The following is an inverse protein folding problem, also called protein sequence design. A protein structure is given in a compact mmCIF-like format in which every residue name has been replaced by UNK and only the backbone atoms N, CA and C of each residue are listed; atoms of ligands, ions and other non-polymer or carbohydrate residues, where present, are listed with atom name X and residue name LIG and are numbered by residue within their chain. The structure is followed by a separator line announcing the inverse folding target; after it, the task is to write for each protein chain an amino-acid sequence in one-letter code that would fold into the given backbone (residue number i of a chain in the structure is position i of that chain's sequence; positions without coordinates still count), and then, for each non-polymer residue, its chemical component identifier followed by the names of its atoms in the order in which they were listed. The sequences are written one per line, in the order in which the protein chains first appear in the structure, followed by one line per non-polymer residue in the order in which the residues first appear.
data_IF_419858105746
#
_entry.id   IF_419858105746
#
_cell.length_a   1.000
_cell.length_b   1.000
_cell.length_c   1.000
_cell.angle_alpha   90.00
_cell.angle_beta   90.00
_cell.angle_gamma   90.00
#
_symmetry.space_group_name_H-M   'P 1'
#
loop_
_entity.id
_entity.type
_entity.pdbx_description
1 polymer ?
#
# COMPACT_ATOMS: atom_id res chain seq x y z
N UNK A 1 -27.30 15.62 -5.16
CA UNK A 1 -25.98 15.22 -5.20
C UNK A 1 -25.01 16.43 -4.42
N UNK A 2 -24.36 16.32 -3.42
CA UNK A 2 -23.60 17.31 -3.62
C UNK A 2 -21.76 17.10 -3.49
N UNK A 3 -21.31 17.99 -3.83
CA UNK A 3 -19.77 17.50 -4.37
C UNK A 3 -18.93 17.96 -3.50
N UNK A 4 -18.06 16.55 -3.23
CA UNK A 4 -16.78 16.46 -1.95
C UNK A 4 -15.42 16.23 -2.71
N UNK A 5 -14.86 16.38 -1.57
CA UNK A 5 -13.51 16.19 -2.10
C UNK A 5 -13.17 14.48 -1.70
N UNK A 6 -12.23 14.18 -2.40
CA UNK A 6 -12.06 12.53 -2.74
C UNK A 6 -11.04 12.19 -1.45
N UNK A 7 -10.92 13.02 -0.66
CA UNK A 7 -10.05 12.60 0.99
C UNK A 7 -11.16 12.78 1.94
N UNK A 8 -12.14 13.87 1.89
CA UNK A 8 -13.01 14.27 2.44
C UNK A 8 -13.97 12.71 2.71
N UNK A 9 -14.43 12.22 1.49
CA UNK A 9 -15.35 10.93 1.21
C UNK A 9 -15.04 9.73 1.54
N UNK A 10 -13.33 9.39 1.50
CA UNK A 10 -13.04 8.43 2.14
C UNK A 10 -13.03 8.20 3.29
N UNK A 11 -12.55 9.37 4.01
CA UNK A 11 -12.76 10.00 5.86
C UNK A 11 -14.09 9.53 6.12
N UNK A 12 -15.04 9.59 5.40
CA UNK A 12 -16.68 9.08 6.29
C UNK A 12 -16.65 7.89 5.99
N UNK A 13 -15.78 7.29 4.53
CA UNK A 13 -16.30 6.09 4.53
C UNK A 13 -15.59 5.48 5.56
N UNK A 14 -14.43 5.61 5.97
CA UNK A 14 -13.87 4.56 7.08
C UNK A 14 -14.24 5.07 8.23
N UNK A 15 -15.41 5.88 8.98
CA UNK A 15 -16.31 6.29 10.38
C UNK A 15 -17.34 5.68 9.74
N UNK A 16 -17.93 5.56 8.59
CA UNK A 16 -19.02 4.03 8.03
C UNK A 16 -18.71 2.94 9.02
N UNK A 17 -17.07 2.47 8.26
CA UNK A 17 -16.81 1.05 9.03
C UNK A 17 -17.04 1.28 9.97
N UNK A 18 -16.79 2.04 10.96
CA UNK A 18 -15.88 1.92 12.13
C UNK A 18 -17.23 2.33 13.07
N UNK A 19 -18.60 2.47 12.40
CA UNK A 19 -19.74 2.43 13.15
C UNK A 19 -20.40 1.25 12.65
N UNK A 20 -19.78 0.69 11.69
CA UNK A 20 -20.85 -0.91 11.53
C UNK A 20 -21.46 -0.82 10.31
N UNK A 21 -21.52 -0.05 9.48
CA UNK A 21 -22.20 0.68 8.42
C UNK A 21 -21.87 0.11 7.27
N UNK A 22 -21.64 -1.36 7.29
CA UNK A 22 -20.40 -2.12 6.89
C UNK A 22 -21.17 -1.64 5.43
N UNK A 23 -22.41 -2.56 4.68
CA UNK A 23 -23.33 -2.40 3.27
C UNK A 23 -22.97 -0.87 2.81
N UNK A 24 -22.89 -0.12 3.43
CA UNK A 24 -23.62 1.39 3.09
C UNK A 24 -22.01 1.89 3.05
N UNK A 25 -20.96 1.63 3.47
CA UNK A 25 -19.27 1.48 3.41
C UNK A 25 -18.87 1.17 1.98
N UNK A 26 -19.47 0.08 1.48
CA UNK A 26 -18.85 -0.98 0.69
C UNK A 26 -19.37 -0.37 -0.87
N UNK A 27 -20.84 0.39 -0.45
CA UNK A 27 -21.67 0.95 -1.61
C UNK A 27 -20.84 2.55 -2.00
N UNK A 28 -20.78 3.31 -1.17
CA UNK A 28 -20.06 4.35 -1.37
C UNK A 28 -18.40 3.85 -2.05
N UNK A 29 -17.89 2.87 -1.47
CA UNK A 29 -16.89 2.69 -1.75
C UNK A 29 -17.11 1.99 -3.19
N UNK A 30 -17.67 1.76 -3.75
CA UNK A 30 -18.43 1.18 -5.46
C UNK A 30 -18.52 2.40 -5.76
N UNK A 31 -19.16 3.41 -5.98
CA UNK A 31 -19.50 4.21 -6.33
C UNK A 31 -18.14 4.99 -6.50
N UNK A 32 -17.42 5.43 -5.60
CA UNK A 32 -16.06 6.11 -5.93
C UNK A 32 -15.12 5.44 -6.89
N UNK A 33 -15.12 3.92 -6.90
CA UNK A 33 -14.07 3.13 -7.72
C UNK A 33 -15.41 2.92 -9.00
N UNK A 34 -16.52 3.56 -9.58
CA UNK A 34 -16.78 3.84 -10.86
C UNK A 34 -16.60 4.28 -11.39
N UNK A 35 -15.61 6.00 -10.94
CA UNK A 35 -15.49 7.41 -11.00
C UNK A 35 -14.01 7.17 -11.09
N UNK A 36 -13.05 6.68 -10.18
CA UNK A 36 -11.64 6.60 -9.92
C UNK A 36 -11.00 4.61 -10.24
N UNK A 37 -11.12 4.19 -10.83
CA UNK A 37 -11.75 2.59 -10.87
C UNK A 37 -10.04 1.66 -10.46
N UNK A 38 -9.25 2.56 -10.21
CA UNK A 38 -7.87 2.09 -9.43
C UNK A 38 -7.68 3.24 -8.05
N UNK A 39 -8.62 3.69 -7.78
CA UNK A 39 -7.95 4.32 -6.49
C UNK A 39 -7.60 3.46 -5.23
N UNK A 40 -6.29 3.53 -4.93
CA UNK A 40 -6.32 2.45 -3.88
C UNK A 40 -6.18 2.87 -2.26
N UNK A 41 -6.63 4.25 -1.86
CA UNK A 41 -6.90 3.80 -0.69
C UNK A 41 -8.54 3.45 -0.63
N UNK A 42 -9.55 3.65 -1.83
CA UNK A 42 -10.54 3.16 -2.05
C UNK A 42 -10.86 1.63 -1.56
N UNK A 43 -9.68 1.17 -2.42
CA UNK A 43 -9.85 -0.20 -2.28
C UNK A 43 -9.59 -0.92 -0.80
N UNK A 44 -8.59 -0.13 -0.11
CA UNK A 44 -8.36 -0.01 1.39
C UNK A 44 -8.86 -0.82 2.06
N UNK A 45 -9.84 0.50 2.04
CA UNK A 45 -11.58 0.88 2.59
C UNK A 45 -12.68 -0.37 2.06
N UNK A 46 -12.77 -1.00 1.13
CA UNK A 46 -13.27 -1.76 0.53
C UNK A 46 -12.89 -3.48 1.20
N UNK A 47 -11.56 -3.49 1.28
CA UNK A 47 -10.86 -4.76 1.85
C UNK A 47 -11.29 -4.37 2.70
N UNK A 48 -11.29 -3.48 3.84
CA UNK A 48 -12.12 -3.41 5.12
C UNK A 48 -12.83 -3.91 5.67
N UNK A 49 -14.17 -2.69 4.72
CA UNK A 49 -15.66 -3.64 4.94
C UNK A 49 -15.77 -4.89 4.23
N UNK A 50 -15.37 -4.88 3.46
CA UNK A 50 -15.63 -6.62 3.29
C UNK A 50 -14.91 -7.45 4.20
N UNK A 51 -13.97 -7.44 4.85
CA UNK A 51 -13.07 -8.50 6.02
C UNK A 51 -14.31 -8.14 6.83
N UNK A 52 -15.11 -7.04 8.09
CA UNK A 52 -15.26 -6.66 9.03
C UNK A 52 -16.76 -7.34 8.76
N UNK A 53 -17.33 -7.38 7.13
CA UNK A 53 -18.64 -7.59 6.75
C UNK A 53 -18.93 -9.45 6.80
N UNK A 54 -17.56 -10.12 7.18
CA UNK A 54 -17.36 -11.78 6.67
C UNK A 54 -17.19 -12.46 5.60
N UNK A 55 -16.89 -11.13 4.42
CA UNK A 55 -17.14 -11.48 2.76
C UNK A 55 -15.44 -11.58 2.69
N UNK A 56 -14.66 -12.58 3.09
CA UNK A 56 -13.13 -13.04 2.86
C UNK A 56 -12.58 -13.63 1.66
N UNK A 57 -13.34 -14.03 0.76
CA UNK A 57 -12.99 -14.46 -0.46
C UNK A 57 -13.07 -12.96 -1.04
N UNK A 58 -14.13 -11.58 -0.78
CA UNK A 58 -13.93 -10.59 -1.22
C UNK A 58 -13.26 -9.39 -0.43
N UNK A 59 -12.91 -9.67 -0.01
CA UNK A 59 -11.92 -9.07 0.91
C UNK A 59 -10.52 -9.12 0.65
N UNK A 60 -9.85 -10.67 0.12
CA UNK A 60 -9.08 -11.03 -0.21
C UNK A 60 -8.73 -10.98 -1.66
N UNK A 61 -9.52 -10.44 -2.54
CA UNK A 61 -9.26 -10.64 -4.36
C UNK A 61 -8.99 -9.06 -3.96
N UNK A 62 -9.36 -8.27 -3.33
CA UNK A 62 -8.99 -6.71 -2.77
C UNK A 62 -8.03 -6.63 -2.37
N UNK A 63 -7.58 -6.91 -1.25
CA UNK A 63 -6.01 -6.89 -0.90
C UNK A 63 -5.26 -7.08 -1.70
N UNK A 64 -5.26 -8.43 -2.64
CA UNK A 64 -4.08 -8.76 -3.32
C UNK A 64 -4.23 -7.78 -4.33
N UNK A 65 -5.20 -6.95 -5.05
CA UNK A 65 -5.43 -5.83 -5.86
C UNK A 65 -4.20 -4.62 -4.89
N UNK A 66 -4.59 -3.83 -3.77
CA UNK A 66 -3.90 -3.27 -3.47
C UNK A 66 -2.27 -3.72 -3.74
N UNK A 67 -1.75 -4.72 -3.04
CA UNK A 67 -0.72 -5.49 -3.01
C UNK A 67 -0.04 -5.39 -4.22
N UNK A 68 -0.69 -5.69 -4.98
CA UNK A 68 0.10 -5.32 -6.56
C UNK A 68 0.43 -4.33 -7.26
N UNK A 69 0.10 -3.14 -6.24
CA UNK A 69 0.61 -1.79 -6.80
C UNK A 69 1.20 -1.11 -5.52
N UNK A 70 1.16 -1.73 -4.42
CA UNK A 70 1.50 -1.28 -2.79
C UNK A 70 2.05 -2.49 -2.21
N UNK A 71 3.08 -3.43 -2.27
CA UNK A 71 3.46 -5.12 -1.99
C UNK A 71 3.62 -4.25 -0.27
N UNK A 72 4.11 -3.68 0.00
CA UNK A 72 4.19 -3.41 1.53
C UNK A 72 2.59 -3.13 2.31
N UNK A 73 1.53 -3.01 1.48
CA UNK A 73 0.44 -2.15 2.05
C UNK A 73 0.13 -2.55 3.55
N UNK A 74 0.32 -2.30 4.94
CA UNK A 74 0.33 -2.52 6.13
C UNK A 74 -1.25 -3.69 5.95
N UNK A 75 -2.56 -2.54 6.10
CA UNK A 75 -3.35 -2.91 6.08
C UNK A 75 -3.94 -4.09 5.07
N UNK A 76 -3.43 -3.85 3.98
CA UNK A 76 -3.56 -5.34 3.13
C UNK A 76 -2.87 -6.30 3.96
N UNK A 77 -1.87 -6.21 4.33
CA UNK A 77 -1.19 -7.39 4.83
C UNK A 77 -1.38 -7.99 6.07
N UNK A 78 -2.53 -6.97 7.24
CA UNK A 78 -3.11 -7.73 8.37
C UNK A 78 -4.33 -8.42 7.68
N UNK A 79 -5.14 -7.92 7.05
CA UNK A 79 -6.33 -8.18 6.72
C UNK A 79 -6.42 -9.31 5.42
N UNK A 80 -4.86 -10.11 5.04
CA UNK A 80 -4.72 -11.19 4.35
C UNK A 80 -4.35 -11.96 5.26
N UNK A 81 -3.61 -11.67 6.62
CA UNK A 81 -3.11 -12.45 7.72
C UNK A 81 -4.57 -13.08 8.73
N UNK A 82 -5.33 -12.43 8.77
CA UNK A 82 -6.60 -12.70 8.99
C UNK A 82 -7.34 -13.74 8.43
N UNK A 83 -7.27 -13.55 7.39
CA UNK A 83 -8.04 -14.37 6.34
C UNK A 83 -7.71 -15.16 6.26
N UNK A 84 -6.45 -15.78 5.96
CA UNK A 84 -4.97 -16.81 5.75
C UNK A 84 -5.49 -17.82 7.14
N UNK A 85 -5.40 -17.17 8.05
CA UNK A 85 -5.79 -17.64 9.60
C UNK A 85 -7.11 -18.80 10.13
N UNK A 86 -8.19 -17.93 9.25
CA UNK A 86 -9.68 -18.67 9.18
C UNK A 86 -9.19 -19.59 8.04
N UNK A 87 -8.63 -19.70 7.19
CA UNK A 87 -8.87 -20.33 6.01
C UNK A 87 -7.50 -21.72 6.63
N UNK A 88 -7.19 -21.63 8.08
CA UNK A 88 -6.39 -22.41 8.28
C UNK A 88 -4.78 -22.32 7.98
N UNK A 89 -4.60 -21.61 6.60
CA UNK A 89 -2.94 -21.45 6.22
C UNK A 89 -2.10 -20.54 6.99
N UNK A 90 -1.96 -21.42 8.43
CA UNK A 90 -0.79 -20.46 9.30
C UNK A 90 0.15 -20.15 8.56
N UNK A 91 0.75 -20.74 7.63
CA UNK A 91 2.59 -20.56 7.13
C UNK A 91 2.18 -19.05 6.38
N UNK A 92 0.96 -18.78 5.76
CA UNK A 92 1.04 -17.64 5.11
C UNK A 92 0.28 -16.57 5.93
N UNK A 93 -0.83 -17.11 6.73
CA UNK A 93 -1.10 -15.92 7.97
C UNK A 93 0.35 -15.25 8.61
N UNK A 94 1.51 -16.39 9.04
CA UNK A 94 2.59 -15.82 9.69
C UNK A 94 3.17 -14.74 8.59
N UNK A 95 3.08 -15.61 6.96
CA UNK A 95 4.22 -14.36 6.09
C UNK A 95 3.67 -13.50 6.19
N UNK A 96 2.26 -13.13 6.01
CA UNK A 96 1.39 -11.82 5.74
C UNK A 96 1.65 -10.85 6.57
N UNK A 97 1.62 -11.06 8.11
CA UNK A 97 1.96 -10.72 9.53
C UNK A 97 3.36 -10.54 9.48
N UNK A 98 4.63 -10.98 9.26
CA UNK A 98 5.25 -10.69 9.20
C UNK A 98 6.01 -9.51 8.36
N UNK A 99 5.53 -9.39 7.19
CA UNK A 99 5.22 -8.13 6.26
C UNK A 99 4.90 -6.87 7.36
N UNK A 100 3.80 -7.28 8.03
CA UNK A 100 3.09 -6.28 8.23
C UNK A 100 3.77 -5.51 9.39
N UNK A 101 4.60 -6.83 10.22
CA UNK A 101 5.55 -6.29 11.17
C UNK A 101 7.19 -5.87 11.07
N UNK A 102 7.52 -5.97 9.79
CA UNK A 102 8.52 -5.24 8.82
C UNK A 102 7.99 -3.82 8.93
N UNK A 103 6.73 -3.56 8.46
CA UNK A 103 6.44 -2.11 7.92
C UNK A 103 6.28 -1.09 9.51
N UNK A 104 5.75 -1.28 10.66
CA UNK A 104 5.69 -1.53 11.64
C UNK A 104 6.11 -1.98 12.79
N UNK A 105 7.38 -2.28 12.97
CA UNK A 105 8.22 -3.13 14.33
C UNK A 105 7.78 -2.58 15.41
N UNK A 106 7.96 -1.73 16.00
CA UNK A 106 7.31 -0.83 17.33
C UNK A 106 6.14 -1.09 17.84
N UNK A 107 5.33 -1.51 16.83
CA UNK A 107 3.79 -1.70 17.12
C UNK A 107 3.16 -3.04 17.89
N UNK A 108 3.15 -2.76 19.20
CA UNK A 108 3.28 -3.86 20.34
C UNK A 108 2.03 -4.91 19.78
N UNK A 109 0.54 -4.32 19.29
CA UNK A 109 -0.45 -5.18 18.77
C UNK A 109 -0.04 -6.15 17.76
N UNK A 110 0.47 -5.74 16.66
CA UNK A 110 1.44 -6.77 15.49
C UNK A 110 2.40 -7.21 16.42
N UNK A 111 3.28 -7.15 17.23
CA UNK A 111 4.35 -8.44 17.40
C UNK A 111 3.28 -9.02 18.49
N UNK A 112 2.75 -9.17 19.36
CA UNK A 112 1.56 -10.00 19.95
C UNK A 112 0.68 -10.83 19.42
N UNK A 113 0.13 -10.12 18.35
CA UNK A 113 -0.23 -11.09 17.28
C UNK A 113 0.86 -12.10 16.29
N UNK A 114 1.81 -11.32 15.83
CA UNK A 114 2.45 -12.11 14.83
C UNK A 114 3.03 -13.90 16.39
N UNK A 115 3.65 -13.13 17.47
CA UNK A 115 3.98 -14.14 18.56
C UNK A 115 2.73 -15.02 18.51
N UNK A 116 2.08 -14.85 18.86
CA UNK A 116 0.13 -15.77 18.80
C UNK A 116 0.07 -16.86 17.49
N UNK A 117 0.67 -15.96 16.51
CA UNK A 117 0.44 -17.16 14.97
C UNK A 117 1.75 -17.97 15.19
N UNK A 118 3.02 -17.65 15.84
CA UNK A 118 4.06 -18.36 15.87
C UNK A 118 3.94 -19.71 16.76
N UNK A 119 3.06 -19.10 17.62
CA UNK A 119 2.47 -20.23 18.72
C UNK A 119 1.39 -21.21 18.03
N UNK A 120 0.50 -20.84 17.51
CA UNK A 120 -0.56 -21.83 16.70
C UNK A 120 0.48 -22.44 15.36
N UNK A 121 1.31 -21.85 14.88
CA UNK A 121 1.89 -22.75 14.03
C UNK A 121 3.04 -23.68 14.09
N UNK A 122 3.96 -23.39 15.33
CA UNK A 122 5.04 -24.06 15.93
C UNK A 122 4.89 -24.75 17.22
N UNK A 123 3.29 -24.56 17.65
CA UNK A 123 3.33 -25.06 19.06
C UNK A 123 3.79 -24.42 20.10
N UNK A 124 4.83 -23.38 19.87
CA UNK A 124 5.74 -22.95 20.92
C UNK A 124 5.84 -21.19 20.62
N UNK A 125 4.45 -20.36 21.44
CA UNK A 125 4.86 -18.79 21.20
C UNK A 125 6.69 -18.42 21.75
N UNK A 126 7.44 -17.55 20.77
CA UNK A 126 8.20 -17.01 21.20
C UNK A 126 8.23 -15.99 22.60
N UNK A 127 9.23 -15.72 22.93
CA UNK A 127 9.11 -14.33 23.70
C UNK A 127 9.15 -13.10 23.02
N UNK A 128 9.72 -12.73 21.85
CA UNK A 128 10.20 -11.92 21.50
C UNK A 128 9.98 -12.02 20.09
N UNK A 129 9.60 -11.28 18.84
CA UNK A 129 9.51 -11.31 17.36
C UNK A 129 11.28 -10.92 17.32
N UNK A 130 11.97 -11.19 16.45
CA UNK A 130 12.99 -10.93 15.91
C UNK A 130 13.12 -10.41 14.73
N UNK A 131 14.04 -9.02 14.82
CA UNK A 131 13.79 -8.70 13.36
C UNK A 131 14.43 -9.01 12.21
N UNK A 132 13.63 -8.82 10.98
CA UNK A 132 13.94 -9.67 9.83
C UNK A 132 14.74 -8.29 9.15
N UNK A 133 15.64 -8.85 7.93
CA UNK A 133 16.21 -7.88 7.52
C UNK A 133 15.50 -6.91 6.55
N UNK A 134 14.56 -7.20 6.64
CA UNK A 134 13.51 -6.13 5.67
C UNK A 134 13.08 -5.32 6.51
N UNK A 135 12.95 -5.64 8.07
CA UNK A 135 12.67 -4.79 9.19
C UNK A 135 13.82 -3.78 9.73
N UNK A 136 14.80 -3.94 9.51
CA UNK A 136 16.28 -3.87 9.86
C UNK A 136 16.75 -2.89 8.82
N UNK A 137 16.88 -3.29 7.50
CA UNK A 137 16.83 -2.07 6.39
C UNK A 137 15.74 -0.70 6.52
N UNK A 138 14.38 -1.13 6.67
CA UNK A 138 14.04 0.18 7.36
C UNK A 138 13.92 0.34 8.38
N UNK A 139 14.62 -0.12 9.44
CA UNK A 139 14.86 0.71 10.53
C UNK A 139 16.12 1.86 10.13
N UNK A 140 17.15 1.45 9.10
CA UNK A 140 18.63 2.26 8.89
C UNK A 140 17.98 3.49 7.97
N UNK A 141 16.98 3.12 6.92
CA UNK A 141 16.17 4.06 6.39
C UNK A 141 15.38 5.17 7.20
N UNK A 142 14.73 4.79 8.25
CA UNK A 142 14.12 5.82 9.35
C UNK A 142 15.23 6.53 9.45
N UNK A 143 16.36 5.98 10.12
CA UNK A 143 17.28 6.74 10.93
C UNK A 143 18.25 7.18 10.16
N UNK A 144 17.83 7.29 8.86
CA UNK A 144 18.44 7.73 8.10
C UNK A 144 20.37 7.49 7.27
N UNK A 145 20.50 6.58 7.69
CA UNK A 145 21.38 5.68 7.68
C UNK A 145 20.92 4.83 5.87
N UNK A 146 20.82 5.96 5.22
CA UNK A 146 20.39 5.05 3.64
C UNK A 146 21.61 4.15 2.79
N UNK A 147 23.09 4.36 3.17
CA UNK A 147 23.91 3.20 2.79
C UNK A 147 23.55 2.24 3.43
N UNK A 148 23.46 2.25 4.84
CA UNK A 148 23.44 0.54 5.56
C UNK A 148 21.97 0.19 5.10
N UNK A 149 20.65 0.49 5.11
CA UNK A 149 19.64 0.66 4.56
C UNK A 149 19.38 -0.58 3.10
N UNK A 150 20.51 0.54 2.26
CA UNK A 150 20.64 -0.04 1.19
C UNK A 150 21.55 -1.70 0.81
N UNK A 151 22.62 -1.39 1.76
CA UNK A 151 23.33 -2.74 1.97
C UNK A 151 22.14 -4.01 2.22
N UNK A 152 21.43 -3.37 3.09
CA UNK A 152 20.42 -4.58 4.03
C UNK A 152 19.46 -5.22 3.22
N UNK A 153 19.08 -4.08 2.43
CA UNK A 153 17.91 -4.32 1.30
C UNK A 153 18.59 -5.52 0.02
N UNK A 154 19.90 -5.05 -0.57
CA UNK A 154 20.68 -5.75 -1.29
C UNK A 154 20.56 -7.66 -0.97
N UNK A 155 21.53 -7.43 0.37
CA UNK A 155 21.26 -9.14 0.93
C UNK A 155 20.27 -9.45 1.45
N UNK A 156 19.30 -8.75 1.61
CA UNK A 156 17.91 -9.71 1.64
C UNK A 156 16.60 -9.55 0.14
N UNK A 157 17.23 -8.48 -0.90
CA UNK A 157 16.71 -8.96 -1.92
C UNK A 157 17.91 -10.78 -2.53
N UNK A 158 19.13 -10.90 -2.49
CA UNK A 158 19.96 -11.83 -3.32
C UNK A 158 19.68 -13.19 -2.21
N UNK A 159 19.32 -13.16 -1.29
CA UNK A 159 18.60 -14.46 -0.54
C UNK A 159 17.07 -14.68 -0.90
N UNK A 160 16.22 -13.71 -1.17
CA UNK A 160 14.68 -13.75 -1.59
C UNK A 160 14.80 -13.16 -2.63
N UNK A 161 14.83 -13.39 -3.82
CA UNK A 161 14.95 -12.46 -5.29
C UNK A 161 13.35 -12.45 -5.64
N UNK A 162 12.00 -13.07 -4.97
CA UNK A 162 10.91 -12.95 -5.19
C UNK A 162 10.13 -12.01 -4.64
N UNK A 163 11.23 -11.23 -3.66
CA UNK A 163 10.79 -10.59 -2.40
C UNK A 163 10.71 -8.49 -3.54
N UNK A 164 9.47 -8.92 -4.25
CA UNK A 164 9.36 -7.49 -4.95
C UNK A 164 9.04 -6.47 -4.01
N UNK A 165 8.63 -6.54 -3.15
CA UNK A 165 8.02 -5.77 -2.11
C UNK A 165 9.75 -4.80 -1.43
N UNK A 166 10.55 -5.23 -1.28
CA UNK A 166 11.79 -4.95 -0.87
C UNK A 166 12.36 -4.23 -1.84
N UNK A 167 12.74 -4.56 -3.55
CA UNK A 167 12.80 -4.47 -4.67
C UNK A 167 12.55 -3.05 -4.58
N UNK A 168 10.92 -2.49 -4.74
CA UNK A 168 10.23 -1.29 -4.47
C UNK A 168 10.52 -0.57 -3.51
N UNK A 169 11.04 -1.04 -2.32
CA UNK A 169 11.39 -0.44 -1.45
C UNK A 169 13.11 0.19 -1.32
N UNK A 170 13.88 -0.63 -2.63
CA UNK A 170 15.31 -0.30 -2.63
C UNK A 170 15.28 0.71 -4.16
N UNK A 171 14.18 0.71 -4.69
CA UNK A 171 14.14 1.89 -5.62
C UNK A 171 13.87 2.81 -4.95
N UNK A 172 12.97 3.30 -3.98
CA UNK A 172 12.49 4.18 -3.26
C UNK A 172 13.71 4.57 -2.61
N UNK A 173 14.54 3.75 -2.19
CA UNK A 173 15.72 4.15 -0.76
C UNK A 173 16.80 5.27 -2.22
N UNK A 174 16.98 4.40 -3.36
CA UNK A 174 18.07 4.95 -4.19
C UNK A 174 17.60 6.54 -4.63
N UNK A 175 16.05 6.46 -4.75
CA UNK A 175 15.81 8.03 -5.07
C UNK A 175 16.47 8.91 -3.78
N UNK A 176 16.09 8.39 -2.42
CA UNK A 176 16.46 8.87 -0.99
C UNK A 176 17.76 9.40 -1.01
N UNK A 177 18.41 8.14 -1.58
CA UNK A 177 19.61 8.26 -1.46
C UNK A 177 20.49 9.32 -2.63
N UNK A 178 20.04 10.16 -3.58
CA UNK A 178 20.29 10.64 -4.92
C UNK A 178 21.18 9.91 -5.74
N UNK A 179 20.58 8.18 -5.64
CA UNK A 179 21.29 7.44 -6.97
C UNK A 179 20.18 7.46 -7.25
N UNK A 180 20.07 8.86 -8.61
CA UNK A 180 18.41 8.37 -9.55
C UNK A 180 18.82 7.30 -10.58
N UNK A 181 19.95 7.34 -10.79
CA UNK A 181 20.22 5.82 -12.34
C UNK A 181 19.54 4.34 -11.62
N UNK A 182 19.89 4.12 -10.70
CA UNK A 182 19.65 2.91 -9.81
C UNK A 182 17.97 3.10 -9.49
N UNK A 183 17.29 3.93 -9.17
CA UNK A 183 16.30 3.99 -9.07
C UNK A 183 15.43 4.08 -9.97
N UNK A 184 15.83 4.63 -11.25
CA UNK A 184 14.99 4.65 -12.23
C UNK A 184 15.48 3.00 -13.13
N UNK A 185 16.31 2.77 -13.31
CA UNK A 185 16.46 1.49 -13.25
C UNK A 185 15.80 -0.17 -13.12
N UNK A 186 15.76 0.50 -11.68
CA UNK A 186 15.06 -0.87 -10.84
C UNK A 186 13.57 -0.60 -11.11
N UNK A 187 12.88 0.97 -11.20
CA UNK A 187 11.37 1.18 -11.41
C UNK A 187 11.48 0.58 -12.19
N UNK A 188 12.12 0.92 -13.60
CA UNK A 188 12.17 0.31 -14.59
C UNK A 188 11.54 -1.26 -14.71
N UNK A 189 12.65 -1.96 -14.08
CA UNK A 189 11.83 -3.22 -14.07
C UNK A 189 11.20 -3.93 -12.93
N UNK A 190 10.55 -3.46 -12.39
CA UNK A 190 9.76 -3.53 -11.72
C UNK A 190 8.15 -3.50 -12.10
N UNK A 191 7.90 -1.98 -13.42
CA UNK A 191 7.35 -2.13 -13.72
C UNK A 191 6.84 -2.44 -15.20
N UNK A 192 7.80 -3.69 -15.85
CA UNK A 192 7.66 -4.26 -16.43
C UNK A 192 6.71 -5.65 -16.35
N UNK A 193 6.57 -5.79 -14.67
CA UNK A 193 6.33 -6.99 -14.25
C UNK A 193 5.06 -6.89 -13.83
N UNK A 194 5.07 -5.07 -12.91
CA UNK A 194 3.86 -4.62 -11.99
C UNK A 194 3.94 -3.43 -12.68
N UNK A 195 2.99 -2.99 -13.84
CA UNK A 195 2.88 -1.75 -14.36
C UNK A 195 2.02 -0.39 -13.30
N UNK A 196 1.44 -1.07 -12.73
CA UNK A 196 0.78 -0.04 -11.69
C UNK A 196 1.30 -0.27 -10.10
N UNK A 197 2.91 -0.68 -9.82
CA UNK A 197 3.37 -0.50 -9.04
C UNK A 197 3.16 1.36 -8.72
N UNK A 198 2.91 1.84 -7.52
CA UNK A 198 2.31 3.25 -7.23
C UNK A 198 4.35 3.91 -7.08
N UNK A 199 5.08 3.09 -6.68
CA UNK A 199 6.21 3.47 -6.49
C UNK A 199 7.00 4.31 -7.47
N UNK A 200 7.30 2.98 -8.47
CA UNK A 200 8.00 2.77 -9.71
C UNK A 200 7.12 4.05 -10.47
N UNK A 201 6.15 3.69 -10.62
CA UNK A 201 5.31 4.90 -11.68
C UNK A 201 5.35 6.23 -10.70
N UNK A 202 5.83 6.71 -9.75
CA UNK A 202 5.97 8.10 -9.19
C UNK A 202 7.74 8.12 -9.48
N UNK A 203 8.34 7.19 -9.09
CA UNK A 203 9.93 7.67 -9.51
C UNK A 203 9.82 8.17 -10.99
N UNK A 204 9.19 6.89 -11.97
CA UNK A 204 9.60 7.17 -13.41
C UNK A 204 8.94 8.66 -13.58
N UNK A 205 7.76 8.98 -13.28
CA UNK A 205 6.81 10.48 -13.46
C UNK A 205 7.65 11.54 -12.97
N UNK A 206 8.54 11.45 -11.90
CA UNK A 206 9.14 12.77 -11.52
C UNK A 206 10.47 12.79 -11.80
N UNK A 207 11.47 11.57 -12.42
CA UNK A 207 13.14 11.71 -13.20
C UNK A 207 12.45 11.68 -14.09
N UNK A 208 11.68 11.44 -14.80
CA UNK A 208 11.57 11.44 -16.69
C UNK A 208 11.45 13.23 -16.78
N UNK A 209 10.92 13.85 -15.73
CA UNK A 209 10.56 15.37 -16.72
C UNK A 209 12.07 15.98 -16.70
N UNK A 210 12.98 15.79 -16.34
CA UNK A 210 14.73 15.96 -16.46
C UNK A 210 15.36 15.46 -17.74
N UNK A 211 14.51 13.97 -18.44
CA UNK A 211 15.23 13.68 -19.58
C UNK A 211 13.76 13.79 -20.45
N UNK A 212 14.73 13.25 -21.96
CA UNK A 212 13.92 13.51 -22.69
C UNK A 212 13.05 12.92 -23.12
N UNK A 213 11.96 12.11 -22.54
CA UNK A 213 11.10 11.17 -22.14
C UNK A 213 9.85 11.08 -22.21
N UNK A 214 8.78 12.29 -22.69
CA UNK A 214 7.72 12.66 -22.46
C UNK A 214 6.38 11.58 -22.63
N UNK A 215 6.76 10.29 -23.55
CA UNK A 215 5.71 9.44 -23.58
C UNK A 215 5.44 8.59 -22.29
N UNK A 216 7.14 8.36 -22.03
CA UNK A 216 7.09 7.06 -20.78
C UNK A 216 6.63 7.93 -19.71
N UNK A 217 6.85 8.97 -19.08
CA UNK A 217 6.77 10.23 -18.24
C UNK A 217 5.07 9.99 -18.43
N UNK A 218 4.23 10.66 -19.15
CA UNK A 218 3.08 10.58 -19.62
C UNK A 218 2.10 9.39 -18.98
N UNK A 219 2.80 8.18 -19.44
CA UNK A 219 2.15 6.89 -18.90
C UNK A 219 2.13 6.86 -17.55
N UNK A 220 3.52 6.69 -17.03
CA UNK A 220 3.78 6.80 -15.52
C UNK A 220 2.59 7.60 -15.08
N UNK A 221 2.53 8.87 -15.47
CA UNK A 221 1.64 9.58 -14.75
C UNK A 221 0.22 9.52 -15.01
N UNK A 222 -0.68 8.84 -16.29
CA UNK A 222 -1.33 8.78 -15.93
C UNK A 222 -1.62 7.53 -15.01
N UNK A 223 -0.81 6.11 -15.14
CA UNK A 223 -1.03 5.45 -13.87
C UNK A 223 -1.35 5.38 -12.61
N UNK A 224 -0.05 7.12 -12.18
CA UNK A 224 -0.44 7.24 -10.95
C UNK A 224 -1.31 8.27 -10.46
N UNK A 225 -1.92 8.49 -11.54
CA UNK A 225 -3.46 9.40 -11.45
C UNK A 225 -4.49 8.55 -10.83
N UNK A 226 -4.58 7.31 -11.62
CA UNK A 226 -5.17 6.51 -11.82
C UNK A 226 -5.35 5.55 -10.25
N UNK A 227 -4.01 5.42 -10.08
CA UNK A 227 -3.65 4.96 -8.39
C UNK A 227 -4.27 5.75 -7.56
N UNK A 228 -3.27 7.06 -7.05
CA UNK A 228 -3.47 8.62 -6.60
C UNK A 228 -3.93 9.65 -6.65
N UNK A 229 -4.84 10.15 -7.15
CA UNK A 229 -4.86 10.93 -7.96
C UNK A 229 -4.42 12.26 -7.13
N UNK A 230 -3.94 12.37 -6.06
CA UNK A 230 -3.61 13.40 -5.51
C UNK A 230 -1.87 13.18 -5.53
N UNK A 231 -1.14 11.88 -5.63
CA UNK A 231 0.52 11.44 -5.85
C UNK A 231 0.26 12.25 -7.23
N UNK A 232 -0.32 11.94 -8.49
CA UNK A 232 -0.16 12.79 -9.26
C UNK A 232 -0.11 14.21 -9.43
N UNK A 233 -1.12 15.02 -8.41
CA UNK A 233 -1.03 16.01 -8.52
C UNK A 233 0.09 16.50 -7.97
N UNK A 234 0.69 15.92 -6.81
CA UNK A 234 1.63 16.76 -6.21
C UNK A 234 3.59 16.22 -7.19
N UNK A 235 3.18 15.54 -8.14
CA UNK A 235 4.28 15.17 -9.24
C UNK A 235 4.34 15.92 -10.21
N UNK A 236 3.65 16.93 -10.80
CA UNK A 236 2.75 17.92 -11.62
C UNK A 236 2.86 19.61 -11.21
N UNK A 237 2.36 19.76 -9.83
CA UNK A 237 2.47 20.95 -9.10
C UNK A 237 2.81 21.26 -7.94
N UNK A 238 2.70 20.28 -7.15
CA UNK A 238 3.10 20.89 -5.44
C UNK A 238 4.19 20.07 -5.13
N UNK A 239 5.14 20.44 -4.17
CA UNK A 239 5.97 19.75 -3.63
C UNK A 239 6.10 18.80 -2.54
N UNK A 240 4.85 18.78 -1.90
CA UNK A 240 4.38 17.87 -0.61
C UNK A 240 2.95 17.55 -0.63
N UNK A 241 2.54 16.66 -0.30
CA UNK A 241 0.83 16.08 -0.08
C UNK A 241 0.13 17.16 0.60
N UNK A 242 1.26 17.45 1.37
CA UNK A 242 0.47 18.97 2.62
C UNK A 242 -0.21 20.06 2.03
N UNK A 243 0.94 20.16 0.31
CA UNK A 243 0.66 21.25 -0.30
C UNK A 243 -0.47 21.10 -1.33
N UNK A 244 -1.06 19.83 -1.57
CA UNK A 244 -2.33 20.04 -2.22
C UNK A 244 -4.05 20.20 -1.73
N UNK A 245 -4.47 21.51 -2.52
CA UNK A 245 -5.73 21.74 -1.61
C UNK A 245 -6.54 19.97 -1.96
N UNK A 246 -7.63 19.79 -0.71
CA UNK A 246 -8.39 19.19 -0.58
C UNK A 246 -9.24 18.81 -1.99
N UNK A 247 -9.70 20.08 -1.92
CA UNK A 247 -10.24 20.13 -3.51
C UNK A 247 -10.13 20.54 -5.00
N UNK A 248 -9.08 19.54 -4.83
CA UNK A 248 -7.80 19.73 -6.24
C UNK A 248 -8.81 18.39 -6.71
N UNK A 249 -8.96 17.82 -6.18
CA UNK A 249 -9.69 16.32 -6.57
C UNK A 249 -10.81 16.33 -5.95
N UNK A 250 -12.16 16.24 -6.73
CA UNK A 250 -13.88 15.95 -6.06
C UNK A 250 -14.17 14.76 -7.24
N UNK A 251 -15.98 14.58 -6.40
CA UNK A 251 -16.32 13.64 -6.71
C UNK A 251 -17.94 14.06 -6.28
N UNK A 252 -18.70 13.70 -7.12
CA UNK A 252 -20.61 13.92 -6.61
C UNK A 252 -20.58 12.68 -5.82
N UNK A 253 -21.01 12.88 -4.64
CA UNK A 253 -21.95 11.55 -3.04
C UNK A 253 -23.18 11.53 -3.62
N UNK A 254 -23.45 10.46 -3.41
CA UNK A 254 -24.35 9.33 -3.46
C UNK A 254 -25.22 9.39 -2.29
N UNK A 255 -26.17 9.76 -2.58
CA UNK A 255 -26.94 10.10 -0.94
C UNK A 255 -28.15 8.36 -1.00
N UNK A 256 -27.74 7.63 -0.32
CA UNK A 256 -28.43 6.40 0.03
C UNK A 256 -30.08 6.65 0.94
N UNK A 257 -30.31 8.05 1.61
CA UNK A 257 -31.25 7.98 2.41
C UNK A 257 -32.83 8.05 1.25
N UNK A 258 -32.56 8.09 -0.04
CA UNK A 258 -33.52 8.25 -1.23
C UNK A 258 -34.09 7.21 -1.50
N UNK A 259 -33.75 5.84 -1.14
CA UNK A 259 -34.07 4.25 -1.27
C UNK A 259 -34.46 3.73 -0.48
N UNK A 260 -35.54 4.34 0.42
CA UNK A 260 -36.66 3.63 1.46
C UNK A 260 -37.99 3.98 0.67
#
# INVERSE_FOLDING_TARGET
MSTISLRAYTREIDSLIDQGRLDEAITHCRHILSKFPKHIDTYRLLGKGYLENNQNSNASDIFQRVLSAIPDDFISHVGMSVIREEEGNLAAAVQHMEKAFERQPYNNEIQLELRRLYGKRDGIEPPKVRLTQGGLARMYIRGDLIKQGISELRTAINESPERYDLKTLLAETYLIGDQLANAIDLASDILKKYPFNLISNRIMARSLKTHDHPQEMAICTKRLYALSPYEAYISEHAPSMENVPDRAITIDQIDLAVGQ
#
